data_IF_126393324019
#
_entry.id   IF_126393324019
#
_cell.length_a   1.000
_cell.length_b   1.000
_cell.length_c   1.000
_cell.angle_alpha   90.00
_cell.angle_beta   90.00
_cell.angle_gamma   90.00
#
_symmetry.space_group_name_H-M   'P 1'
#
loop_
_entity.id
_entity.type
_entity.pdbx_description
1 polymer ?
#
# COMPACT_ATOMS: atom_id res chain seq x y z
N UNK A 1 3.06 -10.30 5.70
CA UNK A 1 3.39 -10.78 4.51
C UNK A 1 3.55 -12.17 5.10
N UNK A 2 5.30 -12.62 5.82
CA UNK A 2 5.22 -13.91 6.07
C UNK A 2 4.28 -14.64 6.56
N UNK A 3 3.40 -14.49 7.35
CA UNK A 3 2.36 -14.99 8.04
C UNK A 3 1.51 -16.04 6.74
N UNK A 4 1.11 -15.47 5.87
CA UNK A 4 0.77 -16.09 4.63
C UNK A 4 1.60 -16.37 3.67
N UNK A 5 2.46 -16.55 3.77
CA UNK A 5 3.82 -16.97 3.11
C UNK A 5 4.05 -18.76 3.51
N UNK A 6 3.80 -19.03 4.90
CA UNK A 6 3.88 -19.90 5.85
C UNK A 6 2.56 -20.50 5.54
N UNK A 7 1.32 -20.09 5.11
CA UNK A 7 0.36 -20.76 4.59
C UNK A 7 0.46 -21.75 3.30
N UNK A 8 0.40 -20.74 2.33
CA UNK A 8 0.87 -20.82 1.11
C UNK A 8 2.31 -20.72 0.56
N UNK A 9 3.08 -22.18 1.01
CA UNK A 9 4.28 -22.60 0.69
C UNK A 9 4.78 -22.38 -0.83
N UNK A 10 3.62 -22.80 -1.89
CA UNK A 10 3.86 -23.16 -3.31
C UNK A 10 3.35 -21.98 -4.37
N UNK A 11 2.66 -20.65 -3.33
CA UNK A 11 2.27 -19.68 -4.13
C UNK A 11 2.90 -18.86 -4.32
N UNK A 12 4.31 -19.14 -4.25
CA UNK A 12 4.87 -17.57 -4.13
C UNK A 12 4.24 -16.60 -4.13
N UNK A 13 3.28 -16.06 -3.08
CA UNK A 13 2.57 -14.78 -2.31
C UNK A 13 3.16 -13.92 -2.61
N UNK A 14 4.99 -13.70 -1.78
CA UNK A 14 5.79 -12.51 -1.51
C UNK A 14 5.55 -12.34 -3.50
N UNK A 15 5.63 -13.11 -4.61
CA UNK A 15 6.66 -12.44 -5.95
C UNK A 15 4.89 -11.77 -6.30
N UNK A 16 3.92 -12.87 -6.13
CA UNK A 16 2.83 -12.26 -6.96
C UNK A 16 2.16 -10.55 -6.43
N UNK A 17 2.33 -10.70 -5.03
CA UNK A 17 2.48 -9.15 -4.12
C UNK A 17 2.95 -7.93 -4.83
N UNK A 18 4.18 -8.62 -5.08
CA UNK A 18 5.40 -7.55 -5.16
C UNK A 18 4.54 -6.91 -6.68
N UNK A 19 4.47 -8.00 -7.70
CA UNK A 19 3.77 -7.53 -9.39
C UNK A 19 2.51 -7.09 -9.37
N UNK A 20 1.62 -7.50 -8.21
CA UNK A 20 -0.18 -6.65 -8.39
C UNK A 20 0.15 -5.24 -7.72
N UNK A 21 1.10 -5.35 -6.26
CA UNK A 21 0.06 -4.25 -5.31
C UNK A 21 1.61 -3.21 -5.64
N UNK A 22 2.88 -3.64 -5.41
CA UNK A 22 4.04 -2.64 -5.08
C UNK A 22 4.03 -1.71 -6.37
N UNK A 23 3.57 -2.78 -7.35
CA UNK A 23 4.69 -1.89 -8.94
C UNK A 23 3.01 -0.78 -9.27
N UNK A 24 1.88 -1.44 -8.62
CA UNK A 24 0.70 0.09 -8.88
C UNK A 24 0.94 0.63 -7.92
N UNK A 25 1.05 0.76 -6.67
CA UNK A 25 1.28 1.83 -5.77
C UNK A 25 2.62 2.62 -6.12
N UNK A 26 3.70 2.46 -6.86
CA UNK A 26 4.68 2.78 -7.47
C UNK A 26 4.04 4.19 -8.51
N UNK A 27 3.19 2.98 -9.25
CA UNK A 27 2.85 3.55 -10.51
C UNK A 27 1.95 4.95 -10.17
N UNK A 28 0.70 4.33 -9.45
CA UNK A 28 -0.28 5.96 -8.69
C UNK A 28 0.03 7.22 -8.09
N UNK A 29 1.54 6.53 -7.58
CA UNK A 29 2.36 7.51 -6.89
C UNK A 29 2.89 8.51 -7.49
N UNK A 30 3.43 8.21 -8.42
CA UNK A 30 4.05 8.97 -9.38
C UNK A 30 3.36 9.82 -10.07
N UNK A 31 1.90 9.40 -10.46
CA UNK A 31 0.97 9.91 -11.23
C UNK A 31 -0.01 11.09 -10.34
N UNK A 32 0.94 11.03 -8.85
CA UNK A 32 0.09 12.09 -7.91
C UNK A 32 -1.06 11.91 -7.39
N UNK A 33 -2.04 10.32 -7.66
CA UNK A 33 -3.24 10.19 -7.01
C UNK A 33 -2.87 9.76 -5.77
N UNK A 34 -2.07 9.22 -5.07
CA UNK A 34 -2.26 8.56 -3.70
C UNK A 34 -2.00 10.05 -3.32
N UNK A 35 -2.39 10.29 -1.76
CA UNK A 35 -1.94 11.53 -1.13
C UNK A 35 -1.16 10.66 -0.10
N UNK A 36 0.04 11.46 0.18
CA UNK A 36 0.97 11.23 1.54
C UNK A 36 0.68 10.62 2.70
N UNK A 37 1.29 9.89 2.65
CA UNK A 37 1.03 8.23 3.97
C UNK A 37 0.61 9.25 5.85
N UNK A 38 1.61 10.85 5.63
CA UNK A 38 1.27 11.18 6.48
C UNK A 38 0.68 12.27 6.08
N UNK A 39 -0.59 12.44 6.43
CA UNK A 39 -1.43 13.97 6.07
C UNK A 39 -1.98 14.29 7.49
N UNK A 40 -2.51 15.54 7.43
CA UNK A 40 -3.11 16.14 8.24
C UNK A 40 -4.78 16.07 8.31
N UNK A 41 -5.30 15.29 9.10
CA UNK A 41 -6.98 14.74 8.70
C UNK A 41 -7.69 15.93 9.48
N UNK A 42 -8.24 16.53 8.75
CA UNK A 42 -9.23 18.28 9.75
C UNK A 42 -10.83 17.38 9.69
N UNK A 43 -11.36 16.10 9.44
CA UNK A 43 -12.70 15.82 9.29
C UNK A 43 -12.67 14.27 8.94
N UNK A 44 -14.08 13.90 8.83
CA UNK A 44 -14.68 12.55 8.63
C UNK A 44 -14.80 12.62 6.63
N UNK A 45 -14.26 13.87 6.29
CA UNK A 45 -14.54 13.81 5.05
C UNK A 45 -13.39 14.07 4.21
N UNK A 46 -12.34 13.88 4.38
CA UNK A 46 -10.58 13.97 4.07
C UNK A 46 -10.06 12.51 4.16
N UNK A 47 -11.20 11.66 4.25
CA UNK A 47 -10.71 9.94 4.29
C UNK A 47 -11.42 9.30 2.90
N UNK A 48 -11.04 10.57 1.67
CA UNK A 48 -11.01 10.37 0.57
C UNK A 48 -10.32 8.66 -0.15
N UNK A 49 -10.88 8.35 -0.96
CA UNK A 49 -10.04 6.98 -2.00
C UNK A 49 -8.14 7.60 -1.88
N UNK A 50 -8.24 8.45 -2.26
CA UNK A 50 -6.62 8.58 -2.63
C UNK A 50 -6.04 8.56 -1.47
N UNK A 51 -6.25 8.59 0.54
CA UNK A 51 -6.05 8.60 1.16
C UNK A 51 -5.72 7.07 1.82
N UNK A 52 -7.27 6.24 1.32
CA UNK A 52 -6.92 4.84 1.32
C UNK A 52 -6.09 4.08 0.66
N UNK A 53 -6.21 4.59 -0.50
CA UNK A 53 -5.00 3.99 -1.64
C UNK A 53 -3.28 4.35 -0.87
N UNK A 54 -2.99 5.06 -0.27
CA UNK A 54 -2.03 5.60 -0.16
C UNK A 54 -1.46 4.61 1.31
N UNK A 55 -2.64 4.34 2.32
CA UNK A 55 -2.66 3.63 3.84
C UNK A 55 -2.41 2.38 3.43
N UNK A 56 -2.98 1.38 2.48
CA UNK A 56 -3.21 0.24 2.53
C UNK A 56 -2.35 -0.77 1.88
N UNK A 57 -1.93 0.36 0.29
CA UNK A 57 -1.29 -0.16 -0.78
C UNK A 57 0.29 0.29 -0.56
N UNK A 58 0.62 1.31 -0.72
CA UNK A 58 1.93 1.87 -0.15
C UNK A 58 2.39 1.93 1.58
N UNK A 59 1.94 2.12 2.31
CA UNK A 59 1.70 2.07 3.66
C UNK A 59 2.71 0.41 4.17
N UNK A 60 1.91 -0.55 3.63
CA UNK A 60 3.03 -1.67 4.19
C UNK A 60 4.12 -2.10 3.10
N UNK A 61 4.73 -0.80 2.62
CA UNK A 61 6.03 -1.17 1.53
C UNK A 61 7.01 0.12 2.33
N UNK A 62 6.77 0.79 3.33
CA UNK A 62 7.39 2.40 3.49
C UNK A 62 8.21 1.75 4.46
N UNK A 63 8.93 1.40 4.67
CA UNK A 63 9.98 1.26 5.76
C UNK A 63 10.59 1.93 6.90
N UNK A 64 9.63 3.07 7.10
CA UNK A 64 9.97 4.64 7.84
C UNK A 64 8.50 4.49 8.76
N UNK A 65 7.74 3.87 8.66
CA UNK A 65 6.74 3.49 9.37
C UNK A 65 6.50 2.82 10.11
N UNK A 66 7.49 2.61 11.41
CA UNK A 66 7.83 1.23 12.03
C UNK A 66 8.37 1.87 13.31
#
# INVERSE_FOLDING_TARGET
>A
MDAINQVYLNCHIKDLFVVQTLQEALRLDTDSIMKPLISEINGPSDNDSGFYFAYYVKGPNDDNIR
#
